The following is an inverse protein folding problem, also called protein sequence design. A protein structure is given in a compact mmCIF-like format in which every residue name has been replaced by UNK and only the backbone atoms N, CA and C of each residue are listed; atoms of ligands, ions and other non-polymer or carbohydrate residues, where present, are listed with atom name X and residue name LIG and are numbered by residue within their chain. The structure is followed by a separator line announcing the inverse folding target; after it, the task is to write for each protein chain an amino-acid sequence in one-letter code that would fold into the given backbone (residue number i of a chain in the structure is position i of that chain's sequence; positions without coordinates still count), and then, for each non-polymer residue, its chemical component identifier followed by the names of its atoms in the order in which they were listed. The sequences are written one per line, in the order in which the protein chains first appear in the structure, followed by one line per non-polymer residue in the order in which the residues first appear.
data_IF_121495620959
#
_entry.id   IF_121495620959
#
_cell.length_a   1.000
_cell.length_b   1.000
_cell.length_c   1.000
_cell.angle_alpha   90.00
_cell.angle_beta   90.00
_cell.angle_gamma   90.00
#
_symmetry.space_group_name_H-M   'P 1'
#
loop_
_entity.id
_entity.type
_entity.pdbx_description
1 polymer ?
#
# COMPACT_ATOMS: atom_id res chain seq x y z
N UNK A 1 4.45 2.21 -10.54
CA UNK A 1 5.63 0.76 -11.15
C UNK A 1 7.11 1.53 -9.92
N UNK A 2 7.54 0.63 -9.55
CA UNK A 2 8.80 0.89 -8.74
C UNK A 2 9.38 0.39 -7.28
N UNK A 3 7.64 0.35 -6.70
CA UNK A 3 8.24 0.04 -5.32
C UNK A 3 6.95 -0.73 -4.56
N UNK A 4 6.49 -1.04 -3.50
CA UNK A 4 5.90 -2.28 -2.79
C UNK A 4 5.97 -1.85 -1.40
N UNK A 5 4.77 -2.56 -0.98
CA UNK A 5 4.47 -2.05 0.73
C UNK A 5 5.43 -3.26 1.46
N UNK A 6 6.30 -2.56 2.49
CA UNK A 6 7.21 -3.22 3.05
C UNK A 6 6.26 -4.13 4.04
N UNK A 7 5.46 -3.03 4.66
CA UNK A 7 4.83 -4.04 5.67
C UNK A 7 3.70 -3.11 5.53
N UNK A 8 2.04 -3.87 5.42
CA UNK A 8 1.19 -3.45 4.80
C UNK A 8 0.04 -3.96 6.11
N UNK A 9 -1.07 -3.17 6.57
CA UNK A 9 -2.10 -3.42 7.53
C UNK A 9 -3.17 -3.03 6.48
N UNK A 10 -3.65 -3.83 5.60
CA UNK A 10 -4.79 -3.66 4.47
C UNK A 10 -5.88 -2.89 5.42
N UNK A 11 -6.32 -3.56 6.61
CA UNK A 11 -7.66 -3.49 7.51
C UNK A 11 -7.11 -2.86 8.76
N UNK A 12 -5.91 -2.16 9.02
CA UNK A 12 -5.74 -1.09 10.11
C UNK A 12 -5.70 -1.34 11.09
N UNK A 13 -5.42 -2.49 11.64
CA UNK A 13 -5.82 -3.11 12.62
C UNK A 13 -3.85 -3.33 13.16
N UNK A 14 -3.16 -2.53 14.04
CA UNK A 14 -1.87 -2.69 14.56
C UNK A 14 -1.28 -3.96 15.35
N UNK A 15 -2.32 -4.39 15.75
CA UNK A 15 -2.74 -5.95 16.85
C UNK A 15 -2.31 -6.96 15.89
N UNK A 16 -2.96 -7.12 14.67
CA UNK A 16 -2.38 -8.20 13.53
C UNK A 16 -1.51 -8.11 12.90
N UNK A 17 -0.49 -8.86 12.60
CA UNK A 17 0.77 -9.60 11.94
C UNK A 17 0.48 -8.22 10.13
N UNK A 18 1.34 -7.66 10.07
CA UNK A 18 1.06 -6.87 8.55
C UNK A 18 1.36 -7.90 7.57
N UNK A 19 1.07 -7.61 6.02
CA UNK A 19 1.34 -8.48 5.27
C UNK A 19 2.11 -7.71 4.68
N UNK A 20 3.09 -8.83 3.68
CA UNK A 20 4.41 -8.29 3.44
C UNK A 20 4.76 -8.32 2.11
N UNK A 21 5.60 -7.15 1.21
CA UNK A 21 5.98 -7.33 -0.14
C UNK A 21 4.86 -7.10 -1.00
N UNK A 22 4.08 -6.40 -0.59
CA UNK A 22 2.30 -6.03 -1.32
C UNK A 22 2.50 -5.40 -2.54
N UNK A 23 2.85 -5.55 -3.74
CA UNK A 23 2.56 -4.36 -4.52
C UNK A 23 1.11 -3.40 -5.12
N UNK A 24 0.12 -4.53 -4.47
CA UNK A 24 -1.19 -3.40 -4.52
C UNK A 24 -1.96 -4.60 -2.97
N UNK A 25 -2.49 -3.31 -1.88
CA UNK A 25 -3.60 -3.61 -1.24
C UNK A 25 -5.12 -3.07 -1.14
N UNK A 26 -5.72 -3.66 -0.77
CA UNK A 26 -7.24 -3.13 -1.00
C UNK A 26 -7.83 -2.87 0.75
N UNK A 27 -8.51 -1.48 0.32
CA UNK A 27 -9.04 -0.31 1.71
C UNK A 27 -10.68 -0.56 1.42
N UNK A 28 -11.33 -1.59 2.46
CA UNK A 28 -12.63 -1.64 2.62
C UNK A 28 -13.37 -0.31 2.41
N UNK A 29 -14.38 -0.14 2.18
CA UNK A 29 -14.92 1.20 2.28
C UNK A 29 -15.78 1.39 3.84
N UNK A 30 -15.20 2.78 4.18
CA UNK A 30 -15.66 2.65 5.43
C UNK A 30 -14.36 2.32 6.60
N UNK A 31 -13.60 1.98 5.98
CA UNK A 31 -11.66 1.79 6.98
C UNK A 31 -11.15 2.13 6.31
N UNK A 32 -9.97 2.31 7.52
CA UNK A 32 -8.45 2.52 7.10
C UNK A 32 -7.38 1.55 7.22
N UNK A 33 -6.06 2.07 6.06
CA UNK A 33 -5.04 1.11 6.26
C UNK A 33 -3.71 1.87 6.34
N UNK A 34 -2.65 1.08 6.68
CA UNK A 34 -1.18 1.51 6.63
C UNK A 34 -0.44 0.57 6.06
N UNK A 35 0.41 1.36 5.30
CA UNK A 35 1.53 0.68 4.64
C UNK A 35 2.60 1.52 4.71
N UNK A 36 3.75 0.50 5.22
CA UNK A 36 5.36 1.42 5.04
C UNK A 36 6.00 0.74 4.18
N UNK A 37 7.10 1.62 3.42
CA UNK A 37 8.06 1.26 2.24
C UNK A 37 9.10 2.15 2.55
N UNK A 38 10.13 1.58 2.44
CA UNK A 38 11.45 2.55 2.60
C UNK A 38 11.64 2.11 0.78
N UNK A 39 11.99 3.58 0.31
CA UNK A 39 12.51 4.07 -1.06
C UNK A 39 13.98 3.42 -1.35
N UNK A 40 13.78 2.64 -2.43
CA UNK A 40 15.52 2.11 -2.30
C UNK A 40 16.17 2.80 -3.95
N UNK A 41 15.33 3.74 -4.43
CA UNK A 41 15.75 4.55 -5.65
C UNK A 41 15.10 5.72 -5.79
N UNK A 42 15.99 6.73 -6.21
CA UNK A 42 15.65 7.74 -6.76
C UNK A 42 14.62 8.39 -7.78
N UNK A 43 13.81 8.72 -7.49
CA UNK A 43 12.78 9.22 -8.87
C UNK A 43 11.56 9.66 -8.17
N UNK A 44 10.37 10.25 -9.46
CA UNK A 44 9.08 10.37 -9.14
C UNK A 44 8.27 9.01 -9.30
N UNK A 45 7.57 9.06 -8.02
CA UNK A 45 6.91 7.54 -7.53
C UNK A 45 5.17 7.99 -8.31
N UNK A 46 4.36 7.59 -8.64
CA UNK A 46 2.60 7.51 -8.35
C UNK A 46 2.06 6.99 -7.27
N UNK A 47 1.08 7.48 -6.55
CA UNK A 47 0.57 6.33 -5.67
C UNK A 47 -0.62 6.99 -5.96
N UNK A 48 -1.46 5.39 -6.41
CA UNK A 48 -2.59 5.82 -7.62
C UNK A 48 -3.77 4.43 -6.56
N UNK A 49 -4.83 4.54 -6.57
CA UNK A 49 -5.83 2.85 -6.82
C UNK A 49 -5.72 2.76 -8.15
N UNK A 50 -5.37 1.58 -8.26
CA UNK A 50 -5.04 0.81 -9.11
C UNK A 50 -6.03 0.34 -10.11
N UNK A 51 -7.14 0.96 -9.93
CA UNK A 51 -8.57 0.83 -11.25
C UNK A 51 -8.23 2.23 -12.07
N UNK A 52 -7.49 2.08 -13.06
CA UNK A 52 -6.94 3.02 -13.90
C UNK A 52 -7.98 3.45 -14.73
N UNK A 53 -9.06 2.94 -15.07
CA UNK A 53 -10.26 3.77 -15.52
C UNK A 53 -11.00 4.60 -14.60
N UNK A 54 -10.50 4.82 -13.33
CA UNK A 54 -11.35 5.73 -12.57
C UNK A 54 -10.16 6.66 -12.05
N UNK A 55 -8.49 6.89 -12.70
CA UNK A 55 -7.91 7.61 -11.81
C UNK A 55 -7.81 8.95 -12.24
#
# INVERSE_FOLDING_TARGET
FGGHGDHVWQTGKFNNAPDVDLETWFVCGGSAAAALYTFRQPGIYAYVNHNLIEA
#
